data_IF_878077900461
#
_entry.id   IF_878077900461
#
_cell.length_a   1.000
_cell.length_b   1.000
_cell.length_c   1.000
_cell.angle_alpha   90.00
_cell.angle_beta   90.00
_cell.angle_gamma   90.00
#
_symmetry.space_group_name_H-M   'P 1'
#
loop_
_entity.id
_entity.type
_entity.pdbx_description
1 polymer ?
#
# COMPACT_ATOMS: atom_id res chain seq x y z
N UNK A 1 -0.46 -19.70 -17.95
CA UNK A 1 -0.05 -18.57 -16.57
C UNK A 1 -0.07 -17.85 -16.85
N UNK A 2 -0.62 -16.77 -15.79
CA UNK A 2 -0.57 -15.41 -16.13
C UNK A 2 0.73 -14.69 -16.40
N UNK A 3 0.81 -13.67 -16.82
CA UNK A 3 2.36 -12.79 -16.29
C UNK A 3 2.20 -12.30 -15.63
N UNK A 4 3.28 -11.16 -15.42
CA UNK A 4 3.76 -9.91 -14.74
C UNK A 4 3.26 -8.84 -16.31
N UNK A 5 3.65 -8.88 -17.46
CA UNK A 5 3.13 -8.07 -18.11
C UNK A 5 2.04 -8.32 -18.22
N UNK A 6 0.99 -9.56 -18.35
CA UNK A 6 -0.36 -9.39 -19.03
C UNK A 6 -1.34 -8.87 -17.25
N UNK A 7 -0.68 -8.90 -16.14
CA UNK A 7 -1.47 -8.03 -14.68
C UNK A 7 -1.50 -6.52 -15.28
N UNK A 8 0.08 -5.92 -15.31
CA UNK A 8 0.25 -4.82 -15.63
C UNK A 8 -0.74 -3.89 -17.31
N UNK A 9 -0.81 -5.24 -18.30
CA UNK A 9 -1.59 -4.37 -19.04
C UNK A 9 -2.90 -4.51 -18.94
N UNK A 10 -3.73 -5.32 -17.74
CA UNK A 10 -4.88 -5.52 -17.62
C UNK A 10 -5.17 -3.61 -16.70
N UNK A 11 -4.01 -3.38 -16.14
CA UNK A 11 -3.98 -2.49 -14.71
C UNK A 11 -4.32 -1.01 -16.01
N UNK A 12 -3.75 -1.23 -16.63
CA UNK A 12 -3.60 0.16 -17.75
C UNK A 12 -4.97 -0.26 -18.68
N UNK A 13 -5.36 -0.89 -18.65
CA UNK A 13 -6.46 -1.36 -19.45
C UNK A 13 -8.08 -0.57 -19.01
N UNK A 14 -7.40 -0.70 -17.38
CA UNK A 14 -8.88 -0.02 -16.49
C UNK A 14 -9.00 1.31 -16.42
N UNK A 15 -7.53 2.36 -16.70
CA UNK A 15 -7.36 3.56 -16.12
C UNK A 15 -8.11 3.99 -16.96
N UNK A 16 -9.36 4.35 -17.98
CA UNK A 16 -9.96 5.09 -18.52
C UNK A 16 -11.47 5.04 -17.80
N UNK A 17 -11.47 3.76 -17.01
CA UNK A 17 -12.75 3.68 -16.05
C UNK A 17 -12.31 5.07 -14.94
N UNK A 18 -11.23 4.47 -14.52
CA UNK A 18 -10.51 4.72 -13.28
C UNK A 18 -10.68 6.20 -12.92
N UNK A 19 -10.50 6.94 -14.58
CA UNK A 19 -10.33 8.68 -14.28
C UNK A 19 -12.05 8.71 -14.71
N UNK A 20 -12.82 8.19 -15.47
CA UNK A 20 -13.97 8.45 -15.35
C UNK A 20 -14.79 8.57 -13.89
N UNK A 21 -14.18 7.75 -13.01
CA UNK A 21 -14.86 7.24 -11.68
C UNK A 21 -14.01 8.45 -10.68
N UNK A 22 -13.21 8.75 -11.16
CA UNK A 22 -12.29 9.48 -10.20
C UNK A 22 -13.17 10.62 -9.05
N UNK A 23 -13.98 11.14 -9.72
CA UNK A 23 -14.36 12.51 -9.17
C UNK A 23 -15.76 12.10 -8.13
N UNK A 24 -15.92 10.78 -8.68
CA UNK A 24 -16.77 9.92 -7.73
C UNK A 24 -16.43 9.19 -6.42
N UNK A 25 -15.07 8.85 -6.94
CA UNK A 25 -14.25 7.83 -5.46
C UNK A 25 -14.27 8.98 -4.89
N UNK A 26 -13.72 10.33 -5.04
CA UNK A 26 -13.26 11.37 -4.53
C UNK A 26 -14.57 12.05 -3.16
N UNK A 27 -16.32 12.02 -3.86
CA UNK A 27 -17.14 12.88 -3.62
C UNK A 27 -17.74 11.81 -2.32
N UNK A 28 -17.98 10.83 -2.70
CA UNK A 28 -18.01 9.19 -2.19
C UNK A 28 -17.57 8.85 -1.34
N UNK A 29 -16.16 9.36 -1.33
CA UNK A 29 -15.12 8.73 -0.12
C UNK A 29 -14.58 7.09 -0.14
N UNK A 30 -15.28 6.28 -1.26
CA UNK A 30 -15.07 5.28 -1.42
C UNK A 30 -14.94 5.18 -2.73
N UNK A 31 -14.40 4.03 -3.11
CA UNK A 31 -14.32 3.46 -4.73
C UNK A 31 -15.63 3.14 -4.98
N UNK A 32 -16.16 3.43 -6.59
CA UNK A 32 -17.44 3.05 -6.82
C UNK A 32 -17.54 1.27 -6.71
N UNK A 33 -18.59 0.93 -6.84
CA UNK A 33 -18.51 -0.66 -6.88
C UNK A 33 -18.57 -1.22 -8.30
N UNK A 34 -18.74 -0.36 -9.29
CA UNK A 34 -18.73 -1.19 -10.94
C UNK A 34 -16.77 -0.82 -10.81
N UNK A 35 -16.26 -0.14 -10.40
CA UNK A 35 -14.98 -0.17 -10.19
C UNK A 35 -14.04 -1.30 -9.86
N UNK A 36 -14.88 -1.55 -8.37
CA UNK A 36 -14.40 -3.00 -7.58
C UNK A 36 -14.54 -3.81 -8.88
N UNK A 37 -15.50 -4.00 -9.48
CA UNK A 37 -16.07 -5.43 -9.99
C UNK A 37 -15.18 -5.74 -10.93
N UNK A 38 -14.55 -4.62 -12.00
CA UNK A 38 -13.93 -4.58 -12.74
C UNK A 38 -12.50 -4.89 -12.81
N UNK A 39 -12.14 -4.54 -11.19
CA UNK A 39 -10.73 -4.58 -10.93
C UNK A 39 -11.08 -6.09 -10.45
N UNK A 40 -12.03 -6.83 -9.84
CA UNK A 40 -11.73 -8.37 -9.47
C UNK A 40 -12.02 -9.32 -10.62
N UNK A 41 -12.79 -8.64 -11.85
CA UNK A 41 -12.86 -9.16 -13.18
C UNK A 41 -11.50 -9.46 -13.56
N UNK A 42 -10.49 -8.29 -13.67
CA UNK A 42 -8.95 -8.21 -13.98
C UNK A 42 -8.31 -9.32 -13.49
N UNK A 43 -8.64 -9.82 -12.14
CA UNK A 43 -7.99 -9.95 -11.19
C UNK A 43 -6.49 -9.64 -10.16
N UNK A 44 -6.98 -8.32 -10.05
CA UNK A 44 -6.33 -7.46 -9.50
C UNK A 44 -6.08 -7.12 -8.14
N UNK A 45 -7.63 -7.58 -7.59
CA UNK A 45 -7.33 -7.69 -6.01
C UNK A 45 -6.80 -9.49 -6.02
N UNK A 46 -6.09 -10.24 -6.30
CA UNK A 46 -5.87 -11.45 -5.99
C UNK A 46 -4.61 -11.91 -6.32
N UNK A 47 -3.14 -10.31 -6.28
CA UNK A 47 -2.17 -10.70 -7.15
C UNK A 47 -1.34 -11.52 -6.37
N UNK A 48 -1.29 -11.26 -4.80
CA UNK A 48 -0.76 -11.97 -3.74
C UNK A 48 -1.09 -13.47 -3.06
N UNK A 49 -2.83 -13.55 -3.56
CA UNK A 49 -3.41 -14.84 -2.76
C UNK A 49 -2.51 -15.72 -3.40
N UNK A 50 -2.49 -17.12 -2.75
CA UNK A 50 -1.88 -18.18 -3.18
C UNK A 50 -2.35 -19.37 -4.74
N UNK A 51 -1.75 -19.89 -5.12
CA UNK A 51 -2.26 -20.47 -6.65
C UNK A 51 -2.99 -21.56 -5.88
N UNK A 52 -3.11 -22.08 -5.02
CA UNK A 52 -3.57 -23.26 -4.77
C UNK A 52 -4.94 -22.39 -4.09
N UNK A 53 -5.50 -21.63 -3.82
CA UNK A 53 -7.00 -20.98 -3.31
C UNK A 53 -7.39 -19.66 -5.06
N UNK A 54 -6.37 -19.81 -6.26
CA UNK A 54 -6.75 -19.30 -7.63
C UNK A 54 -6.48 -18.26 -7.72
N UNK A 55 -6.06 -17.83 -7.22
CA UNK A 55 -4.58 -17.07 -6.90
C UNK A 55 -3.72 -16.52 -8.50
N UNK A 56 -3.08 -15.53 -7.84
CA UNK A 56 -1.87 -15.07 -8.55
C UNK A 56 -0.49 -15.26 -8.49
N UNK A 57 -0.16 -15.14 -7.30
CA UNK A 57 0.56 -15.25 -6.54
C UNK A 57 1.88 -14.94 -7.37
N UNK A 58 1.78 -13.75 -7.48
CA UNK A 58 2.95 -12.40 -7.85
C UNK A 58 4.16 -12.26 -6.92
N UNK A 59 5.15 -11.52 -7.72
CA UNK A 59 5.84 -11.69 -6.91
C UNK A 59 5.63 -9.66 -7.02
N UNK A 60 6.88 -8.89 -5.49
CA UNK A 60 6.73 -7.81 -5.19
C UNK A 60 6.78 -6.92 -6.15
N UNK A 61 7.54 -6.82 -7.35
CA UNK A 61 7.64 -6.22 -8.57
C UNK A 61 6.57 -6.16 -9.37
N UNK A 62 5.63 -7.22 -9.33
CA UNK A 62 4.17 -7.25 -10.33
C UNK A 62 3.73 -6.16 -9.48
N UNK A 63 3.37 -6.69 -8.00
CA UNK A 63 2.79 -5.50 -7.13
C UNK A 63 2.64 -4.30 -7.41
N UNK A 64 4.05 -3.79 -7.18
CA UNK A 64 4.23 -1.99 -7.40
C UNK A 64 4.38 -1.96 -8.95
N UNK A 65 4.32 -2.64 -10.24
CA UNK A 65 3.87 -2.09 -11.41
C UNK A 65 2.62 -2.11 -11.41
N UNK A 66 1.66 -3.24 -11.09
CA UNK A 66 -0.04 -3.06 -11.39
C UNK A 66 -0.43 -1.90 -10.66
N UNK A 67 0.32 -1.76 -9.24
CA UNK A 67 -0.44 -0.39 -8.57
C UNK A 67 0.39 1.09 -9.43
N UNK A 68 1.24 0.61 -9.14
CA UNK A 68 1.61 2.06 -10.05
C UNK A 68 0.75 2.57 -11.44
N UNK A 69 0.58 1.74 -12.39
CA UNK A 69 -0.22 1.60 -13.14
C UNK A 69 -1.54 2.57 -13.03
N UNK A 70 -2.02 1.80 -12.02
CA UNK A 70 -3.48 2.05 -11.61
C UNK A 70 -3.75 3.46 -10.75
N UNK A 71 -2.85 3.98 -10.36
CA UNK A 71 -2.51 5.26 -10.04
C UNK A 71 -2.04 6.42 -10.75
N UNK A 72 -2.14 5.98 -12.19
CA UNK A 72 -2.51 6.74 -13.45
C UNK A 72 -3.63 7.10 -13.68
N UNK A 73 -4.29 6.14 -13.74
CA UNK A 73 -6.10 6.52 -13.37
C UNK A 73 -6.52 6.96 -12.04
N UNK A 74 -6.47 6.70 -11.01
CA UNK A 74 -6.86 6.96 -9.92
C UNK A 74 -6.13 6.47 -8.48
N UNK A 75 -5.76 7.39 -7.86
CA UNK A 75 -4.37 7.31 -6.77
C UNK A 75 -5.11 6.57 -6.06
N UNK A 76 -6.60 6.57 -5.45
CA UNK A 76 -7.35 5.97 -4.21
C UNK A 76 -7.61 4.55 -4.42
N UNK A 77 -7.95 4.44 -5.51
CA UNK A 77 -8.44 2.81 -5.85
C UNK A 77 -6.83 2.22 -6.23
N UNK A 78 -5.85 2.93 -7.15
CA UNK A 78 -4.36 2.36 -6.81
C UNK A 78 -4.21 1.47 -5.09
N UNK A 79 -4.44 2.63 -4.20
CA UNK A 79 -4.09 2.20 -2.67
C UNK A 79 -5.31 0.87 -2.35
N UNK A 80 -6.02 1.55 -2.48
CA UNK A 80 -7.18 0.15 -2.15
C UNK A 80 -6.82 -1.41 -2.61
N UNK A 81 -6.54 -1.28 -4.05
CA UNK A 81 -6.12 -2.51 -4.55
C UNK A 81 -4.56 -3.10 -3.78
N UNK A 82 -3.61 -1.82 -3.55
CA UNK A 82 -2.08 -2.35 -3.14
C UNK A 82 -2.53 -2.91 -1.40
N UNK A 83 -3.72 -2.08 -0.59
CA UNK A 83 -3.32 -2.72 0.47
C UNK A 83 -4.21 -3.62 0.89
N UNK A 84 -5.32 -4.08 -0.01
CA UNK A 84 -6.17 -5.44 0.00
C UNK A 84 -4.76 -6.70 -0.89
N UNK A 85 -4.39 -6.52 -1.48
CA UNK A 85 -3.23 -7.42 -1.65
C UNK A 85 -2.10 -7.66 -0.52
N UNK A 86 -1.87 -6.88 -0.11
CA UNK A 86 -1.21 -6.86 1.11
C UNK A 86 -1.02 -7.61 1.94
N UNK A 87 -2.77 -7.27 2.46
CA UNK A 87 -3.29 -8.06 3.25
C UNK A 87 -3.92 -9.59 3.25
N UNK A 88 -3.96 -9.75 1.67
CA UNK A 88 -4.13 -10.97 1.17
C UNK A 88 -2.42 -11.93 1.00
N UNK A 89 -1.68 -10.95 1.29
CA UNK A 89 -0.31 -11.78 1.25
C UNK A 89 -0.03 -12.27 2.54
N UNK A 90 -0.47 -10.81 4.13
CA UNK A 90 -0.41 -11.30 5.40
C UNK A 90 -1.17 -12.49 5.67
N UNK A 91 -2.28 -12.73 4.98
CA UNK A 91 -3.03 -13.89 5.63
C UNK A 91 -2.60 -15.29 4.68
N UNK A 92 -1.56 -14.93 3.83
CA UNK A 92 -1.46 -16.69 3.71
C UNK A 92 0.47 -17.35 4.29
N UNK A 93 0.75 -16.19 5.49
CA UNK A 93 1.45 -16.15 6.22
C UNK A 93 0.71 -16.88 7.61
N UNK A 94 -0.41 -16.66 7.83
CA UNK A 94 -1.35 -17.33 8.77
C UNK A 94 -1.35 -18.83 8.88
N UNK A 95 -1.66 -19.80 9.35
CA UNK A 95 -1.74 -21.42 9.72
C UNK A 95 -2.97 -21.75 8.60
N UNK A 96 -2.70 -23.04 8.17
CA UNK A 96 -3.35 -22.93 6.86
C UNK A 96 -4.39 -22.91 7.09
N UNK A 97 -5.16 -23.33 8.10
CA UNK A 97 -6.63 -23.44 8.48
C UNK A 97 -7.12 -21.64 8.64
N UNK A 98 -6.36 -20.91 8.53
CA UNK A 98 -7.05 -19.53 8.97
C UNK A 98 -7.00 -18.89 6.90
N UNK A 99 -5.86 -19.69 6.32
CA UNK A 99 -6.06 -19.34 4.91
C UNK A 99 -7.48 -19.85 4.81
N UNK A 100 -7.92 -20.98 4.89
CA UNK A 100 -8.90 -21.90 4.58
C UNK A 100 -10.27 -20.96 4.70
N UNK A 101 -10.11 -20.71 5.87
CA UNK A 101 -11.35 -19.77 6.50
C UNK A 101 -11.47 -18.70 5.64
N UNK A 102 -10.02 -17.78 5.01
CA UNK A 102 -10.50 -16.71 4.08
C UNK A 102 -10.56 -17.31 2.83
N UNK A 103 -10.35 -17.78 2.44
CA UNK A 103 -9.70 -18.25 0.64
C UNK A 103 -10.42 -19.56 0.24
N UNK A 104 -10.56 -20.38 1.45
CA UNK A 104 -11.33 -21.71 1.13
C UNK A 104 -12.31 -21.91 0.01
N UNK A 105 -13.64 -21.25 0.47
CA UNK A 105 -14.63 -20.75 0.68
C UNK A 105 -15.07 -19.31 -0.64
N UNK A 106 -14.20 -18.68 -0.57
CA UNK A 106 -14.49 -17.42 -1.51
C UNK A 106 -12.90 -17.15 -1.69
N UNK A 107 -12.41 -17.71 -3.00
CA UNK A 107 -11.24 -17.19 -3.89
C UNK A 107 -10.81 -15.74 -3.98
N UNK A 108 -11.77 -14.81 -3.64
CA UNK A 108 -11.60 -13.63 -4.26
C UNK A 108 -12.28 -12.91 -2.48
N UNK A 109 -11.81 -13.35 -1.71
CA UNK A 109 -12.20 -12.79 -0.40
C UNK A 109 -11.03 -11.58 -0.66
N UNK A 110 -11.44 -10.21 0.25
CA UNK A 110 -10.19 -8.91 0.71
C UNK A 110 -10.76 -8.82 1.35
N UNK A 111 -8.85 -9.35 1.89
CA UNK A 111 -8.95 -8.89 3.02
C UNK A 111 -8.23 -7.20 3.16
N UNK A 112 -8.44 -6.55 4.56
CA UNK A 112 -8.15 -5.27 4.83
C UNK A 112 -7.58 -5.40 5.85
N UNK A 113 -6.49 -4.52 5.92
CA UNK A 113 -5.73 -4.47 7.93
C UNK A 113 -5.58 -3.54 7.95
N UNK A 114 -4.45 -3.26 9.97
CA UNK A 114 -4.29 -2.09 10.31
C UNK A 114 -3.44 -2.84 11.44
N UNK A 115 -2.52 -2.57 11.24
CA UNK A 115 -1.42 -3.20 12.46
C UNK A 115 -1.22 -3.04 13.64
N UNK A 116 -1.43 -1.18 14.04
CA UNK A 116 -1.54 -0.46 15.07
C UNK A 116 -2.56 -1.26 16.47
N UNK A 117 -2.00 -1.97 17.41
CA UNK A 117 -2.38 -2.73 18.35
C UNK A 117 -3.49 -1.58 19.08
N UNK A 118 -4.45 -1.39 18.95
CA UNK A 118 -5.81 -0.42 19.11
C UNK A 118 -6.86 -1.09 19.99
N UNK A 119 -6.75 -2.42 20.23
CA UNK A 119 -7.48 -2.99 21.44
C UNK A 119 -7.12 -3.61 22.80
N UNK A 120 -8.26 -4.02 22.95
CA UNK A 120 -7.82 -4.91 23.97
C UNK A 120 -8.12 -6.48 23.99
N UNK A 121 -7.63 -7.60 24.49
CA UNK A 121 -7.84 -9.11 24.57
C UNK A 121 -7.34 -9.56 25.53
N UNK A 122 -8.75 -10.70 25.93
CA UNK A 122 -8.13 -11.56 27.06
C UNK A 122 -8.24 -12.87 26.42
N UNK A 123 -7.04 -13.92 27.30
CA UNK A 123 -6.64 -15.31 26.69
C UNK A 123 -8.12 -15.73 27.15
N UNK A 124 -8.72 -16.50 26.56
CA UNK A 124 -10.18 -18.00 26.73
C UNK A 124 -9.70 -19.28 26.38
N UNK A 125 -10.39 -20.20 26.50
CA UNK A 125 -10.31 -21.17 26.37
C UNK A 125 -10.58 -21.28 24.59
N UNK A 126 -9.53 -22.03 23.83
CA UNK A 126 -9.49 -21.82 22.13
C UNK A 126 -9.03 -20.69 21.72
N UNK A 127 -8.63 -19.69 22.30
CA UNK A 127 -8.33 -18.23 21.62
C UNK A 127 -8.51 -17.18 22.46
N UNK A 128 -9.07 -16.07 21.81
CA UNK A 128 -9.21 -14.66 22.54
C UNK A 128 -10.55 -13.94 22.41
N UNK A 129 -10.86 -13.43 23.38
CA UNK A 129 -11.85 -12.33 23.33
C UNK A 129 -11.23 -11.14 23.08
N UNK A 130 -11.99 -10.03 21.88
CA UNK A 130 -11.29 -8.45 21.83
C UNK A 130 -12.29 -7.94 21.67
N UNK A 131 -11.67 -6.47 22.10
CA UNK A 131 -12.80 -5.63 21.66
C UNK A 131 -11.96 -4.35 21.21
N UNK A 132 -11.72 -3.87 20.10
CA UNK A 132 -11.35 -2.84 19.93
C UNK A 132 -11.83 -1.86 18.53
N UNK A 133 -11.04 -1.04 18.19
CA UNK A 133 -11.20 0.21 17.38
C UNK A 133 -9.88 0.52 16.18
N UNK A 134 -9.75 0.21 15.14
CA UNK A 134 -8.91 0.45 13.79
C UNK A 134 -9.35 1.46 13.25
N UNK A 135 -9.05 2.06 13.06
CA UNK A 135 -9.21 3.77 12.28
C UNK A 135 -7.71 3.01 11.52
N UNK A 136 -8.36 4.28 9.83
CA UNK A 136 -7.10 3.85 8.84
C UNK A 136 -7.31 2.18 8.14
N UNK A 137 -8.30 1.94 8.18
CA UNK A 137 -8.69 0.52 7.82
C UNK A 137 -9.10 1.18 6.27
N UNK A 138 -8.11 1.07 5.34
CA UNK A 138 -7.95 1.47 3.56
C UNK A 138 -9.28 0.44 3.30
N UNK A 139 -10.22 0.79 2.36
CA UNK A 139 -10.71 -0.59 1.59
C UNK A 139 -11.75 -1.14 2.50
N UNK A 140 -12.16 -0.44 3.34
CA UNK A 140 -13.37 -1.16 4.23
C UNK A 140 -14.53 -1.41 4.03
N UNK A 141 -15.08 -0.59 3.30
CA UNK A 141 -16.10 -0.97 2.45
C UNK A 141 -16.08 -1.78 1.60
N UNK A 142 -14.83 -2.65 1.47
CA UNK A 142 -15.37 -3.41 0.09
C UNK A 142 -14.92 -4.55 1.07
N UNK A 143 -14.14 -4.94 2.11
CA UNK A 143 -14.11 -6.12 2.45
C UNK A 143 -14.62 -7.33 3.17
N UNK A 144 -14.12 -7.95 2.90
CA UNK A 144 -14.34 -9.27 3.63
C UNK A 144 -14.27 -9.91 4.58
N UNK A 145 -12.73 -9.73 5.00
CA UNK A 145 -11.83 -10.08 6.41
C UNK A 145 -11.28 -8.82 6.68
N UNK A 146 -10.75 -9.06 7.74
CA UNK A 146 -9.45 -7.75 8.22
C UNK A 146 -8.54 -8.67 8.87
N UNK A 147 -7.51 -8.38 8.92
CA UNK A 147 -6.32 -8.28 9.62
C UNK A 147 -6.14 -7.22 10.33
N UNK A 148 -5.92 -7.72 12.13
CA UNK A 148 -5.91 -6.94 12.89
C UNK A 148 -5.06 -6.63 14.01
N UNK A 149 -4.42 -5.44 14.43
CA UNK A 149 -3.45 -5.10 15.45
C UNK A 149 -3.76 -5.71 16.49
N UNK A 150 -3.56 -6.68 17.52
CA UNK A 150 -3.83 -7.01 19.21
C UNK A 150 -2.51 -7.03 19.99
N UNK A 151 -2.77 -6.26 21.02
CA UNK A 151 -1.71 -6.85 22.25
C UNK A 151 -2.60 -8.51 22.82
N UNK A 152 -2.06 -9.46 22.69
CA UNK A 152 -2.10 -10.47 23.22
C UNK A 152 -1.61 -10.15 25.11
N UNK A 153 -2.55 -10.97 25.77
CA UNK A 153 -2.14 -11.15 27.07
C UNK A 153 -2.37 -12.33 27.57
N UNK A 154 -2.30 -12.50 28.93
CA UNK A 154 -1.83 -13.81 29.19
C UNK A 154 -3.44 -13.79 30.45
N UNK A 155 -3.01 -14.51 31.20
CA UNK A 155 -4.38 -15.14 32.33
C UNK A 155 -4.47 -13.97 32.65
N UNK A 156 -3.43 -13.29 33.59
CA UNK A 156 -3.75 -11.79 34.57
C UNK A 156 -3.64 -11.09 33.88
N UNK A 157 -3.79 -10.96 33.01
CA UNK A 157 -4.08 -9.14 31.64
C UNK A 157 -2.74 -9.25 31.42
N UNK A 158 -1.75 -9.71 31.68
CA UNK A 158 -0.08 -8.87 31.22
C UNK A 158 -0.13 -8.94 29.91
N UNK A 159 0.47 -7.93 29.23
CA UNK A 159 0.57 -8.27 27.32
C UNK A 159 1.48 -8.72 27.74
N UNK A 160 1.63 -10.06 26.97
CA UNK A 160 3.02 -10.75 26.59
C UNK A 160 3.31 -10.77 25.13
N UNK A 161 2.63 -10.33 24.13
CA UNK A 161 2.91 -10.21 22.74
C UNK A 161 1.80 -9.83 22.08
N UNK A 162 2.74 -8.82 20.78
CA UNK A 162 1.80 -8.07 19.75
C UNK A 162 1.44 -8.89 18.45
N UNK A 163 0.57 -9.08 18.30
CA UNK A 163 -0.01 -10.13 17.14
C UNK A 163 -1.46 -9.41 16.18
N UNK A 164 -1.56 -9.76 15.26
CA UNK A 164 -2.16 -10.18 13.65
C UNK A 164 -3.65 -11.14 14.24
N UNK A 165 -4.81 -10.37 13.86
CA UNK A 165 -5.48 -11.66 14.20
C UNK A 165 -6.55 -11.27 12.68
N UNK A 166 -7.35 -12.49 12.45
CA UNK A 166 -8.34 -12.88 10.94
C UNK A 166 -9.44 -12.35 11.67
N UNK A 167 -10.45 -11.40 11.29
CA UNK A 167 -11.95 -11.44 11.90
C UNK A 167 -12.75 -11.24 10.06
N UNK A 168 -13.72 -11.55 10.29
CA UNK A 168 -14.57 -11.74 9.50
C UNK A 168 -15.01 -10.17 9.26
N UNK A 169 -15.69 -10.10 7.93
CA UNK A 169 -16.42 -8.89 8.54
C UNK A 169 -17.75 -8.52 8.93
N UNK A 170 -18.45 -9.74 9.50
CA UNK A 170 -19.59 -9.62 9.82
C UNK A 170 -19.95 -9.83 11.45
N UNK A 171 -18.17 -10.30 11.86
CA UNK A 171 -18.37 -10.04 13.31
C UNK A 171 -17.76 -8.39 13.70
N UNK A 172 -17.66 -7.30 12.78
CA UNK A 172 -17.29 -5.77 12.89
C UNK A 172 -18.43 -4.81 12.63
N UNK A 173 -18.42 -4.19 13.13
CA UNK A 173 -19.38 -2.74 12.89
C UNK A 173 -18.10 -1.80 12.12
N UNK A 174 -18.35 -0.74 11.35
CA UNK A 174 -17.98 0.11 10.48
C UNK A 174 -18.83 1.17 10.65
N UNK A 175 -17.68 2.34 11.22
CA UNK A 175 -17.88 3.58 11.60
C UNK A 175 -17.15 4.48 10.42
N UNK A 176 -18.51 5.53 10.11
CA UNK A 176 -17.71 6.37 8.82
C UNK A 176 -16.71 7.64 9.74
N UNK A 177 -15.54 7.30 9.34
CA UNK A 177 -14.46 8.18 10.37
C UNK A 177 -13.74 9.45 9.40
N UNK A 178 -13.72 8.49 7.62
CA UNK A 178 -12.56 9.04 6.63
C UNK A 178 -13.16 10.23 5.65
N UNK A 179 -12.88 11.54 6.53
CA UNK A 179 -12.73 13.07 6.40
C UNK A 179 -11.58 13.53 6.22
N UNK A 180 -10.83 13.58 5.12
CA UNK A 180 -9.31 13.88 4.99
C UNK A 180 -9.24 14.46 3.71
N UNK A 181 -8.18 15.46 3.76
CA UNK A 181 -7.85 16.42 2.15
C UNK A 181 -7.24 15.69 0.98
N UNK A 182 -6.97 14.32 0.67
CA UNK A 182 -6.17 13.20 -0.24
C UNK A 182 -6.57 12.30 0.22
N UNK A 183 -6.76 11.09 -1.03
CA UNK A 183 -6.58 9.76 -0.67
C UNK A 183 -8.17 9.67 -0.28
N UNK A 184 -9.49 10.44 -0.40
CA UNK A 184 -10.63 10.70 0.03
C UNK A 184 -11.48 9.06 -0.08
N UNK A 185 -11.26 8.38 -1.52
CA UNK A 185 -11.47 7.49 -2.09
C UNK A 185 -11.51 5.89 -1.54
N UNK A 186 -10.56 6.21 -0.44
CA UNK A 186 -9.93 4.98 -0.25
C UNK A 186 -10.85 4.55 1.23
N UNK A 187 -11.64 5.30 1.47
CA UNK A 187 -12.80 4.80 2.42
C UNK A 187 -12.20 3.94 3.82
N UNK A 188 -10.83 4.64 4.13
CA UNK A 188 -10.14 4.43 5.52
C UNK A 188 -10.84 3.80 6.64
N UNK A 189 -12.01 3.95 6.81
CA UNK A 189 -12.69 4.22 7.97
C UNK A 189 -12.32 3.20 9.25
N UNK A 190 -13.16 3.36 10.09
CA UNK A 190 -12.67 2.70 11.88
C UNK A 190 -13.50 1.51 11.73
N UNK A 191 -12.59 -0.21 11.65
CA UNK A 191 -13.52 -0.93 11.78
C UNK A 191 -13.80 -0.91 13.84
N UNK A 192 -14.82 -1.92 14.24
CA UNK A 192 -14.95 -1.86 15.34
C UNK A 192 -15.28 -3.41 15.93
N UNK A 193 -14.66 -3.94 17.10
CA UNK A 193 -15.13 -5.40 17.35
C UNK A 193 -15.78 -4.72 18.72
N UNK A 194 -16.44 -5.78 19.04
CA UNK A 194 -17.31 -5.51 20.40
C UNK A 194 -17.23 -7.26 20.81
N UNK A 195 -15.93 -7.62 21.91
CA UNK A 195 -15.97 -8.80 22.42
C UNK A 195 -16.80 -9.97 21.57
N UNK A 196 -15.29 -9.93 20.48
CA UNK A 196 -15.93 -10.89 19.28
C UNK A 196 -15.09 -12.03 20.14
N UNK A 197 -14.73 -13.86 19.46
CA UNK A 197 -14.42 -14.44 19.72
C UNK A 197 -13.35 -14.60 18.32
N UNK A 198 -12.03 -14.76 19.02
CA UNK A 198 -11.03 -14.87 17.70
C UNK A 198 -10.64 -16.37 18.24
N UNK A 199 -10.19 -17.41 17.16
CA UNK A 199 -9.82 -19.00 17.19
C UNK A 199 -8.37 -18.94 17.43
N UNK A 200 -7.46 -19.54 18.04
CA UNK A 200 -6.25 -19.83 18.12
C UNK A 200 -5.14 -19.62 16.55
N UNK A 201 -5.57 -20.61 16.01
CA UNK A 201 -5.22 -20.58 14.53
C UNK A 201 -5.64 -19.22 13.47
N UNK A 202 -6.35 -18.44 13.95
CA UNK A 202 -6.31 -17.12 13.36
C UNK A 202 -5.74 -16.15 14.15
N UNK A 203 -4.48 -16.28 14.45
CA UNK A 203 -3.71 -15.37 15.46
C UNK A 203 -2.11 -15.08 15.08
N UNK A 204 -1.52 -14.27 14.78
CA UNK A 204 -0.39 -14.31 14.14
C UNK A 204 0.82 -13.74 14.68
N UNK A 205 2.17 -13.54 15.56
CA UNK A 205 2.91 -12.87 16.39
C UNK A 205 3.33 -11.81 15.52
N UNK A 206 4.12 -10.75 15.52
CA UNK A 206 4.08 -9.83 14.74
C UNK A 206 5.85 -9.69 15.14
N UNK A 207 6.12 -10.32 15.99
CA UNK A 207 7.66 -9.99 16.37
C UNK A 207 7.83 -11.38 15.73
N UNK A 208 7.47 -12.42 15.68
CA UNK A 208 7.90 -13.83 15.37
C UNK A 208 8.10 -13.44 13.47
N UNK A 209 7.27 -12.34 12.81
CA UNK A 209 7.26 -12.56 11.66
C UNK A 209 7.46 -11.45 10.93
N UNK A 210 8.22 -10.72 12.06
CA UNK A 210 9.39 -9.58 11.82
C UNK A 210 11.10 -10.34 11.81
N UNK A 211 10.85 -11.17 12.42
CA UNK A 211 12.13 -11.84 12.23
C UNK A 211 11.99 -13.13 10.87
N UNK A 212 11.12 -13.36 10.43
CA UNK A 212 10.97 -14.46 9.15
C UNK A 212 10.10 -15.41 9.70
N UNK A 213 9.93 -15.62 10.77
CA UNK A 213 9.34 -16.87 11.49
C UNK A 213 7.83 -16.69 11.81
N UNK A 214 7.45 -17.33 10.05
CA UNK A 214 5.40 -17.42 9.75
C UNK A 214 5.01 -18.82 10.34
N UNK A 215 3.79 -18.59 10.56
CA UNK A 215 3.18 -19.98 11.27
C UNK A 215 2.63 -20.59 10.20
N UNK A 216 2.88 -20.35 8.76
CA UNK A 216 1.98 -21.03 8.03
C UNK A 216 3.01 -22.16 7.15
N UNK A 217 2.45 -23.63 7.22
CA UNK A 217 3.10 -24.89 6.25
C UNK A 217 3.84 -24.74 4.80
N UNK A 218 3.43 -23.42 4.37
CA UNK A 218 3.33 -23.73 2.81
C UNK A 218 5.16 -22.87 2.52
N UNK A 219 5.97 -23.47 3.32
CA UNK A 219 7.58 -22.60 3.35
C UNK A 219 8.18 -22.52 1.93
N UNK A 220 7.65 -23.71 0.85
CA UNK A 220 7.61 -23.15 -0.28
C UNK A 220 7.37 -22.90 -1.15
N UNK A 221 6.36 -22.19 -1.14
CA UNK A 221 5.93 -21.22 -1.38
C UNK A 221 6.52 -19.78 -1.75
N UNK A 222 7.30 -19.29 -2.52
CA UNK A 222 8.12 -17.89 -2.79
C UNK A 222 7.83 -16.96 -1.93
N UNK A 223 6.35 -16.53 -1.78
CA UNK A 223 5.68 -14.89 -1.04
C UNK A 223 5.86 -15.65 0.53
N UNK A 224 5.74 -16.66 0.74
CA UNK A 224 5.68 -17.26 2.36
C UNK A 224 6.53 -17.08 2.48
N UNK A 225 8.20 -16.71 1.74
CA UNK A 225 9.53 -16.22 2.40
C UNK A 225 9.99 -14.98 2.44
N UNK A 226 9.17 -13.56 1.99
CA UNK A 226 9.65 -12.19 1.81
C UNK A 226 9.86 -11.82 2.99
N UNK A 227 10.28 -11.06 3.18
CA UNK A 227 10.55 -9.98 4.60
C UNK A 227 9.53 -9.27 5.02
N UNK A 228 8.87 -9.33 6.15
CA UNK A 228 7.51 -8.72 6.59
C UNK A 228 7.96 -7.23 6.53
N UNK A 229 8.52 -6.42 6.79
CA UNK A 229 8.17 -4.98 7.01
C UNK A 229 9.00 -4.67 5.76
N UNK A 230 10.15 -4.81 4.83
CA UNK A 230 10.21 -4.75 3.40
C UNK A 230 9.27 -4.58 2.82
N UNK A 231 8.51 -5.58 2.95
CA UNK A 231 7.01 -5.88 1.76
C UNK A 231 5.95 -4.57 2.47
N UNK A 232 5.44 -4.96 3.65
CA UNK A 232 4.70 -4.00 3.98
C UNK A 232 5.09 -2.66 3.67
N UNK A 233 6.31 -2.31 3.45
CA UNK A 233 6.74 -0.36 3.31
C UNK A 233 6.90 -0.34 1.86
N UNK A 234 7.40 -1.25 0.84
CA UNK A 234 7.58 -1.24 -0.32
C UNK A 234 6.14 -1.13 -1.00
N UNK A 235 5.05 -1.54 -0.39
CA UNK A 235 4.20 -1.65 -1.41
C UNK A 235 2.90 -0.32 -1.58
N UNK A 236 4.01 0.51 -0.65
CA UNK A 236 2.84 2.26 -0.66
C UNK A 236 3.56 2.55 -1.83
N UNK A 237 4.91 2.07 -2.47
CA UNK A 237 6.00 3.19 -3.61
C UNK A 237 5.01 3.06 -4.92
N UNK A 238 4.15 1.97 -5.08
CA UNK A 238 3.48 1.67 -6.13
C UNK A 238 1.96 2.82 -6.62
N UNK A 239 1.62 2.87 -5.85
CA UNK A 239 0.50 4.32 -5.62
C UNK A 239 1.59 5.41 -6.20
N UNK A 240 2.41 5.77 -5.01
CA UNK A 240 3.06 7.29 -5.29
C UNK A 240 3.69 7.20 -6.63
N UNK A 241 4.46 6.48 -7.15
CA UNK A 241 4.72 5.78 -8.76
C UNK A 241 3.94 6.48 -9.72
N UNK A 242 3.10 5.99 -9.76
CA UNK A 242 1.95 6.26 -10.62
C UNK A 242 1.62 7.46 -10.32
N UNK A 243 1.12 8.05 -9.45
CA UNK A 243 0.81 9.57 -9.46
C UNK A 243 1.67 10.71 -9.83
N UNK A 244 2.99 10.09 -9.34
CA UNK A 244 4.24 10.96 -9.87
C UNK A 244 4.04 10.79 -11.76
N UNK A 245 4.03 9.74 -11.64
CA UNK A 245 3.85 9.69 -13.78
C UNK A 245 2.87 10.12 -14.60
N UNK A 246 1.43 10.37 -13.81
CA UNK A 246 0.26 10.83 -14.32
C UNK A 246 0.38 12.46 -13.85
N UNK A 247 0.88 13.31 -13.04
CA UNK A 247 1.48 14.71 -13.10
C UNK A 247 2.35 14.94 -13.98
N UNK A 248 3.54 14.40 -14.10
CA UNK A 248 4.47 14.43 -15.07
C UNK A 248 3.39 14.29 -16.97
N UNK A 249 2.64 13.04 -16.93
CA UNK A 249 2.27 13.61 -18.79
C UNK A 249 1.12 14.50 -18.61
N UNK A 250 0.58 14.42 -17.60
CA UNK A 250 -0.58 15.39 -17.44
C UNK A 250 0.51 16.79 -17.71
N UNK A 251 0.98 17.53 -17.08
CA UNK A 251 1.96 18.83 -17.18
C UNK A 251 2.38 18.83 -18.70
N UNK A 252 3.36 18.04 -18.55
CA UNK A 252 4.08 17.77 -20.43
C UNK A 252 3.02 18.04 -21.50
N UNK A 253 1.77 16.93 -21.39
CA UNK A 253 0.68 17.34 -22.51
C UNK A 253 0.44 19.02 -22.69
N UNK A 254 -0.33 19.42 -20.99
CA UNK A 254 -1.01 20.67 -20.83
C UNK A 254 0.54 21.61 -21.66
N UNK A 255 1.86 21.56 -21.03
CA UNK A 255 2.90 22.64 -21.37
C UNK A 255 2.67 22.75 -22.89
N UNK A 256 2.52 21.88 -23.46
CA UNK A 256 3.01 22.12 -25.29
C UNK A 256 1.46 23.49 -25.62
N UNK A 257 0.87 24.02 -25.32
CA UNK A 257 -0.77 24.53 -25.61
C UNK A 257 -1.24 25.36 -24.53
N UNK A 258 -0.06 25.54 -23.24
CA UNK A 258 -0.55 26.50 -22.49
C UNK A 258 0.33 28.11 -22.28
N UNK A 259 0.08 29.22 -22.64
CA UNK A 259 0.83 30.39 -22.73
C UNK A 259 1.17 30.29 -20.51
N UNK A 260 2.67 31.30 -20.82
CA UNK A 260 2.94 31.87 -19.58
C UNK A 260 2.34 33.41 -19.31
N UNK A 261 1.30 33.32 -18.13
CA UNK A 261 0.97 34.66 -17.76
C UNK A 261 1.82 35.55 -17.69
N UNK A 262 1.64 37.20 -18.05
CA UNK A 262 2.38 38.09 -18.11
C UNK A 262 4.12 38.19 -19.13
N UNK A 263 4.13 36.96 -19.88
CA UNK A 263 5.29 37.05 -20.65
C UNK A 263 5.04 37.01 -21.96
N UNK A 264 5.89 36.94 -22.79
CA UNK A 264 5.74 36.53 -24.54
C UNK A 264 5.80 35.17 -24.99
N UNK A 265 5.87 34.19 -24.22
CA UNK A 265 6.03 32.71 -24.85
C UNK A 265 4.34 32.30 -24.38
N UNK A 266 4.35 32.14 -25.72
CA UNK A 266 3.12 31.54 -26.22
C UNK A 266 2.29 29.95 -25.74
N UNK A 267 3.57 29.19 -25.35
CA UNK A 267 3.35 28.19 -24.81
C UNK A 267 4.57 27.54 -23.76
N UNK A 268 4.21 26.97 -22.56
CA UNK A 268 5.02 26.86 -21.31
C UNK A 268 6.24 26.15 -21.95
N UNK A 269 6.36 25.11 -22.92
CA UNK A 269 7.47 24.67 -23.48
C UNK A 269 8.17 25.31 -24.44
N UNK A 270 7.92 27.04 -24.62
CA UNK A 270 9.31 27.44 -24.99
C UNK A 270 10.32 28.17 -24.03
N UNK A 271 9.73 27.73 -22.99
CA UNK A 271 10.57 28.59 -22.06
C UNK A 271 11.61 27.38 -21.06
N UNK A 272 12.95 27.82 -21.50
CA UNK A 272 13.98 26.98 -20.81
C UNK A 272 14.07 26.86 -19.11
N UNK A 273 13.47 27.76 -18.90
CA UNK A 273 13.18 27.51 -16.94
C UNK A 273 12.11 26.21 -16.99
N UNK A 274 10.97 26.46 -18.00
CA UNK A 274 10.02 25.18 -17.77
C UNK A 274 10.91 23.69 -18.40
N UNK A 275 11.33 23.84 -19.38
CA UNK A 275 11.96 22.90 -19.88
C UNK A 275 12.90 22.09 -18.89
N UNK A 276 14.12 22.87 -18.31
CA UNK A 276 14.57 23.00 -16.95
C UNK A 276 13.69 22.25 -15.50
N UNK A 277 12.85 22.69 -15.23
CA UNK A 277 12.18 22.04 -14.09
C UNK A 277 11.23 20.97 -14.72
N UNK A 278 10.81 20.81 -16.03
CA UNK A 278 10.01 19.20 -16.16
C UNK A 278 11.15 18.12 -15.94
N UNK A 279 12.32 18.59 -16.61
CA UNK A 279 13.61 17.31 -16.64
C UNK A 279 13.94 17.08 -15.39
N UNK A 280 13.99 17.98 -14.20
CA UNK A 280 14.40 17.34 -12.84
C UNK A 280 13.10 16.66 -12.17
N UNK A 281 11.88 16.62 -12.27
CA UNK A 281 11.02 16.35 -12.08
C UNK A 281 10.73 15.24 -12.63
N UNK A 282 11.27 15.40 -13.95
CA UNK A 282 11.01 13.62 -14.95
C UNK A 282 12.43 12.53 -14.22
N UNK A 283 13.48 13.31 -13.84
CA UNK A 283 14.38 12.07 -13.13
C UNK A 283 14.53 12.01 -11.85
N UNK A 284 13.77 12.94 -10.87
CA UNK A 284 13.43 12.45 -9.68
C UNK A 284 12.29 11.43 -9.45
N UNK A 285 11.59 11.20 -10.74
CA UNK A 285 10.43 10.17 -10.81
C UNK A 285 11.00 9.16 -11.18
N UNK A 286 12.26 9.22 -12.10
CA UNK A 286 13.28 8.18 -12.99
C UNK A 286 13.75 7.23 -11.60
N UNK A 287 14.45 8.30 -10.76
CA UNK A 287 15.10 7.95 -9.25
C UNK A 287 13.85 6.98 -8.88
N UNK A 288 12.89 7.43 -8.05
CA UNK A 288 12.21 6.72 -7.52
C UNK A 288 12.16 5.32 -7.97
N UNK A 289 11.69 5.17 -9.43
CA UNK A 289 11.73 3.76 -10.31
C UNK A 289 12.98 2.92 -9.75
N UNK A 290 13.69 3.51 -9.89
CA UNK A 290 15.31 2.85 -9.69
C UNK A 290 15.22 2.64 -8.39
N UNK A 291 15.18 3.34 -7.60
CA UNK A 291 14.94 2.76 -6.17
C UNK A 291 13.65 1.94 -5.73
N UNK A 292 12.77 1.96 -6.03
CA UNK A 292 11.72 1.11 -5.86
C UNK A 292 11.94 -0.47 -6.26
N UNK A 293 12.36 -0.76 -7.68
CA UNK A 293 12.88 -1.84 -8.33
C UNK A 293 14.03 -2.66 -7.69
N UNK A 294 14.95 -1.61 -7.25
CA UNK A 294 15.89 -2.28 -6.63
C UNK A 294 15.30 -3.21 -5.54
N UNK A 295 14.73 -2.22 -4.56
CA UNK A 295 14.30 -2.44 -3.31
C UNK A 295 13.66 -4.00 -3.68
N UNK A 296 12.63 -4.05 -4.78
CA UNK A 296 11.58 -5.13 -5.16
C UNK A 296 12.45 -6.50 -5.23
N UNK A 297 13.59 -6.10 -6.25
CA UNK A 297 14.16 -7.11 -7.15
C UNK A 297 15.01 -7.56 -5.68
N UNK A 298 15.49 -6.94 -4.44
CA UNK A 298 16.03 -7.71 -3.38
C UNK A 298 15.49 -8.81 -2.79
N UNK A 299 13.93 -8.18 -2.24
CA UNK A 299 13.00 -9.00 -1.93
C UNK A 299 12.70 -10.39 -2.44
N UNK A 300 12.33 -9.88 -3.62
CA UNK A 300 12.31 -10.96 -4.33
C UNK A 300 13.05 -12.56 -4.72
N UNK A 301 14.35 -11.69 -5.09
CA UNK A 301 15.59 -12.70 -4.76
C UNK A 301 16.12 -13.47 -3.31
N UNK A 302 15.57 -12.47 -2.28
CA UNK A 302 16.28 -13.43 -1.50
C UNK A 302 14.74 -14.40 -0.86
N UNK A 303 13.48 -13.78 -1.19
CA UNK A 303 12.44 -15.08 -1.00
C UNK A 303 13.02 -16.36 -2.09
N UNK A 304 13.15 -16.30 -3.50
CA UNK A 304 13.28 -17.19 -4.29
C UNK A 304 14.81 -18.05 -3.73
N UNK A 305 15.89 -17.56 -3.26
CA UNK A 305 16.87 -18.19 -2.46
C UNK A 305 16.48 -18.80 -1.57
N UNK A 306 15.14 -18.99 -1.01
CA UNK A 306 14.97 -19.25 0.68
C UNK A 306 16.13 -18.60 1.67
N UNK A 307 16.28 -17.14 1.30
CA UNK A 307 16.86 -16.80 2.54
C UNK A 307 16.32 -15.72 2.91
N UNK A 308 16.87 -14.70 4.03
CA UNK A 308 15.75 -14.06 4.86
C UNK A 308 17.22 -12.83 4.67
N UNK A 309 16.26 -11.72 4.79
CA UNK A 309 17.00 -10.26 4.25
C UNK A 309 17.70 -9.95 5.80
N UNK A 310 19.22 -9.80 6.22
CA UNK A 310 19.91 -9.15 7.02
C UNK A 310 19.10 -7.94 7.58
N UNK A 311 19.27 -7.56 8.79
CA UNK A 311 18.70 -5.93 9.18
C UNK A 311 19.33 -5.10 8.60
N UNK A 312 20.52 -4.83 7.89
CA UNK A 312 21.04 -3.96 6.82
C UNK A 312 20.12 -3.79 6.00
N UNK A 313 20.01 -5.34 5.00
CA UNK A 313 19.02 -4.70 4.03
C UNK A 313 17.72 -4.93 3.96
N UNK A 314 16.82 -4.90 5.39
CA UNK A 314 15.33 -4.24 5.88
C UNK A 314 15.65 -3.30 5.96
N UNK A 315 16.47 -2.33 6.47
CA UNK A 315 16.49 -0.89 6.66
C UNK A 315 16.95 -0.35 5.46
N UNK A 316 17.80 -0.99 4.69
CA UNK A 316 17.91 -0.35 3.34
C UNK A 316 16.18 -0.20 3.03
N UNK A 317 15.82 -1.10 2.09
CA UNK A 317 14.69 -1.01 1.77
C UNK A 317 14.09 0.10 2.34
N UNK A 318 13.62 -0.29 4.16
CA UNK A 318 12.58 1.24 4.34
C UNK A 318 13.04 2.37 3.69
N UNK A 319 14.40 2.55 4.03
CA UNK A 319 15.42 3.78 3.97
C UNK A 319 15.11 4.36 1.98
N UNK A 320 15.12 3.25 1.35
CA UNK A 320 14.39 3.60 -0.32
C UNK A 320 12.90 3.78 0.05
N UNK A 321 12.39 3.26 0.12
CA UNK A 321 10.64 3.87 0.35
C UNK A 321 10.80 5.12 0.70
N UNK A 322 10.70 5.72 1.42
CA UNK A 322 10.79 7.07 2.17
C UNK A 322 11.74 7.36 0.48
N UNK A 323 12.94 7.53 0.34
CA UNK A 323 13.65 8.30 -0.34
C UNK A 323 12.40 8.58 -2.01
N UNK A 324 11.77 7.14 -2.18
CA UNK A 324 10.43 7.18 -3.22
C UNK A 324 9.68 8.14 -2.84
N UNK A 325 9.50 8.17 -2.08
CA UNK A 325 8.08 9.05 -1.52
C UNK A 325 8.77 10.62 -1.47
N UNK A 326 9.62 10.83 -1.07
CA UNK A 326 10.25 12.45 -0.97
C UNK A 326 10.20 12.33 -2.48
N UNK A 327 11.11 12.10 -3.20
CA UNK A 327 11.09 12.11 -4.71
C UNK A 327 10.05 12.50 -5.91
N UNK A 328 9.06 12.15 -5.83
CA UNK A 328 7.61 12.25 -6.12
C UNK A 328 7.02 13.08 -5.73
N UNK A 329 6.98 13.51 -4.18
CA UNK A 329 6.37 14.53 -4.07
C UNK A 329 6.81 15.66 -4.31
N UNK A 330 8.38 15.99 -3.99
CA UNK A 330 9.01 17.49 -4.76
C UNK A 330 8.77 16.72 -6.29
N UNK A 331 8.73 16.01 -7.08
CA UNK A 331 8.67 16.37 -8.83
C UNK A 331 6.70 16.92 -8.53
N UNK A 332 6.14 16.49 -7.85
CA UNK A 332 4.67 16.95 -8.27
C UNK A 332 4.90 18.03 -7.68
N UNK A 333 5.47 18.52 -6.71
CA UNK A 333 5.46 20.12 -6.41
C UNK A 333 5.79 21.24 -7.62
N UNK A 334 7.34 20.51 -7.68
CA UNK A 334 7.69 21.38 -9.12
C UNK A 334 6.92 21.10 -10.24
N UNK A 335 5.68 20.17 -10.72
CA UNK A 335 4.79 20.32 -11.48
C UNK A 335 3.92 20.76 -11.37
N UNK A 336 3.24 20.88 -9.99
CA UNK A 336 2.02 21.93 -9.80
C UNK A 336 2.71 23.32 -9.86
N UNK A 337 4.27 23.55 -9.74
CA UNK A 337 4.43 25.12 -9.92
C UNK A 337 4.54 25.46 -11.29
N UNK A 338 5.09 24.19 -12.13
CA UNK A 338 5.36 24.64 -13.88
C UNK A 338 3.85 24.51 -14.43
N UNK A 339 2.90 24.11 -13.84
CA UNK A 339 1.24 24.29 -13.86
C UNK A 339 0.67 25.25 -13.95
N UNK A 340 1.08 26.05 -12.58
CA UNK A 340 0.51 27.33 -11.67
C UNK A 340 -0.78 27.38 -11.71
N UNK A 341 -1.31 28.24 -11.36
CA UNK A 341 -2.84 28.54 -10.54
C UNK A 341 -3.86 27.65 -11.11
N UNK A 342 -4.35 27.27 -12.13
CA UNK A 342 -5.19 26.54 -12.70
C UNK A 342 -4.86 25.00 -11.99
N UNK A 343 -3.88 24.64 -12.31
CA UNK A 343 -3.84 23.49 -10.49
C UNK A 343 -4.42 23.23 -9.77
N UNK A 344 -4.98 24.32 -9.22
CA UNK A 344 -5.87 23.92 -8.18
C UNK A 344 -7.25 24.37 -7.85
N UNK A 345 -8.07 24.24 -9.88
CA UNK A 345 -9.37 24.09 -9.74
C UNK A 345 -9.61 22.89 -9.88
N UNK A 346 -10.98 22.66 -9.40
CA UNK A 346 -11.82 21.41 -8.80
C UNK A 346 -11.40 20.40 -9.82
N UNK A 347 -11.89 20.60 -11.02
CA UNK A 347 -11.78 20.08 -12.74
C UNK A 347 -10.79 19.46 -12.93
N UNK A 348 -9.59 20.14 -12.75
CA UNK A 348 -8.21 20.35 -12.49
C UNK A 348 -7.91 18.26 -11.99
N UNK A 349 -7.59 17.39 -12.34
CA UNK A 349 -6.58 16.48 -11.95
C UNK A 349 -5.14 16.67 -10.91
N UNK A 350 -4.92 17.29 -11.55
CA UNK A 350 -3.37 17.72 -10.61
C UNK A 350 -3.62 17.75 -9.24
N UNK A 351 -4.23 18.86 -8.60
CA UNK A 351 -4.97 19.33 -7.41
C UNK A 351 -4.97 17.57 -6.77
N UNK A 352 -5.81 16.86 -7.43
CA UNK A 352 -6.57 15.68 -6.89
C UNK A 352 -4.91 14.87 -6.62
N UNK A 353 -4.28 14.28 -8.04
CA UNK A 353 -3.03 13.72 -7.20
C UNK A 353 -1.79 14.20 -6.61
N UNK A 354 -2.17 15.57 -6.42
CA UNK A 354 -1.16 16.63 -5.24
C UNK A 354 -1.46 15.88 -3.95
N UNK A 355 -2.99 16.31 -3.26
CA UNK A 355 -3.37 15.65 -2.13
C UNK A 355 -3.24 14.03 -1.85
N UNK A 356 -3.26 13.55 -2.92
CA UNK A 356 -3.39 11.87 -2.70
C UNK A 356 -2.34 11.65 -2.27
N UNK A 357 -1.26 12.24 -3.08
CA UNK A 357 0.35 11.45 -3.67
C UNK A 357 1.22 12.35 -1.86
N UNK A 358 0.42 13.55 -1.30
CA UNK A 358 0.68 14.02 -0.13
C UNK A 358 0.14 13.17 0.99
N UNK A 359 -1.31 13.00 0.95
CA UNK A 359 -1.87 12.25 2.52
C UNK A 359 -1.11 10.76 2.49
N UNK A 360 -0.83 9.78 1.22
CA UNK A 360 -0.22 8.54 1.55
C UNK A 360 1.51 8.38 1.90
N UNK A 361 1.94 9.99 1.19
CA UNK A 361 3.35 10.11 1.70
C UNK A 361 3.64 10.00 2.77
N UNK A 362 2.99 9.96 4.00
CA UNK A 362 2.68 10.52 5.55
C UNK A 362 2.76 9.06 5.94
N UNK A 363 2.00 7.91 5.45
CA UNK A 363 2.13 6.70 5.95
C UNK A 363 3.06 6.31 7.01
N UNK A 364 3.13 5.78 8.37
CA UNK A 364 4.09 5.70 9.42
C UNK A 364 5.15 4.62 9.27
N UNK A 365 4.82 3.55 8.46
CA UNK A 365 5.76 2.92 8.06
C UNK A 365 7.02 2.71 7.02
N UNK A 366 6.62 3.90 5.87
CA UNK A 366 7.18 4.92 5.17
C UNK A 366 8.09 6.26 5.29
N UNK A 367 8.17 6.26 7.06
CA UNK A 367 8.17 7.89 7.34
C UNK A 367 9.47 7.84 6.98
N UNK A 368 9.91 8.83 5.96
CA UNK A 368 11.23 9.13 5.77
C UNK A 368 12.52 9.13 6.75
N UNK A 369 12.13 10.10 7.57
CA UNK A 369 13.31 10.70 8.37
C UNK A 369 13.54 9.36 9.47
N UNK A 370 12.36 8.27 9.96
CA UNK A 370 12.49 7.07 11.01
C UNK A 370 13.50 6.18 9.89
N UNK A 371 12.83 6.22 8.54
CA UNK A 371 13.47 5.38 7.43
C UNK A 371 14.76 5.18 7.52
N UNK A 372 15.16 6.73 7.34
CA UNK A 372 16.89 7.27 7.24
C UNK A 372 17.52 6.76 8.41
N UNK A 373 16.55 6.89 9.56
CA UNK A 373 17.68 6.83 10.93
C UNK A 373 18.39 5.25 11.55
N UNK A 374 16.72 4.23 11.03
CA UNK A 374 17.32 3.08 11.29
C UNK A 374 18.60 2.97 10.34
N UNK A 375 18.28 3.00 8.47
CA UNK A 375 19.21 3.52 7.65
C UNK A 375 20.83 3.11 7.99
N UNK A 376 20.82 4.89 8.25
CA UNK A 376 22.13 5.20 9.11
C UNK A 376 22.40 4.84 10.19
N UNK A 377 21.92 4.45 11.07
CA UNK A 377 22.31 3.27 12.53
C UNK A 377 23.35 1.72 11.83
N UNK A 378 22.15 1.62 11.17
CA UNK A 378 22.71 -0.37 10.94
C UNK A 378 24.01 0.43 9.92
N UNK A 379 24.20 1.16 9.19
CA UNK A 379 25.46 1.61 8.25
C UNK A 379 26.19 1.81 9.45
N UNK A 380 26.56 1.83 10.26
CA UNK A 380 27.33 2.78 11.51
C UNK A 380 27.54 1.47 12.49
N UNK A 381 26.82 0.15 12.46
CA UNK A 381 26.41 -0.45 13.30
C UNK A 381 26.21 -0.29 14.75
N UNK A 382 25.47 0.68 14.90
CA UNK A 382 24.85 1.19 16.43
C UNK A 382 23.39 0.16 16.08
N UNK A 383 23.48 -0.79 17.43
CA UNK A 383 22.64 -1.24 17.58
C UNK A 383 21.63 -0.98 18.20
N UNK A 384 21.18 0.52 19.01
CA UNK A 384 20.03 1.11 19.25
C UNK A 384 18.74 1.02 18.82
N UNK A 385 18.01 0.11 18.45
CA UNK A 385 15.87 0.66 17.46
C UNK A 385 15.41 1.36 17.96
N UNK A 386 15.41 1.95 17.22
CA UNK A 386 14.02 3.45 17.39
C UNK A 386 12.59 2.90 16.76
N UNK A 387 12.36 1.58 16.51
CA UNK A 387 11.35 0.84 16.16
C UNK A 387 11.33 -0.39 15.84
N UNK A 388 10.21 -1.43 16.31
CA UNK A 388 10.48 -2.72 16.20
C UNK A 388 10.13 -3.34 14.75
N UNK A 389 9.31 -2.58 13.75
CA UNK A 389 9.22 -2.93 12.57
C UNK A 389 10.35 -1.92 11.38
N UNK A 390 11.60 -3.08 11.27
CA UNK A 390 12.83 -3.13 10.36
C UNK A 390 12.28 -3.95 9.13
#
# INVERSE_FOLDING_TARGET
MTTHDDLVARAVALQPLLREHATATETDRRVPDEVIDALAEAGLLKLSVPKRYGGHQTSLRTMLDVSAALAEGDGSTSWVVTLVNVCNWLTSLFPSKAQDDVFGANPDARVTGVLTPTSTSVKVDGGWRVSGRWYYNSGSSHSHWAALGVPLTDEEGEVVDQALLLAPREDLSLEDTWFVAGMKGTASNCLVAEDIFVPEHRVMSVPAAVEGDYPTEHKDEVLSRSALVPVLALVLAGPQLGLGRAALKYVTEKAARKPISYTFYETQAESVAVQMQIAEAALRIDTAILHAQRAAAKIDQAAQDGTYLSFTERARVRADTGWVIQNVLEAINTLVSVHGAASFAEVNPLQRIWRDANTAGRHAVAAPTVAMEVYGKALLGVEEKITPLV
#
